data_IF_103455761224
#
_entry.id   IF_103455761224
#
_cell.length_a   1.000
_cell.length_b   1.000
_cell.length_c   1.000
_cell.angle_alpha   90.00
_cell.angle_beta   90.00
_cell.angle_gamma   90.00
#
_symmetry.space_group_name_H-M   'P 1'
#
loop_
_entity.id
_entity.type
_entity.pdbx_description
1 polymer ?
#
# COMPACT_ATOMS: atom_id res chain seq x y z
N UNK A 1 23.66 3.79 3.74
CA UNK A 1 21.82 4.31 3.90
C UNK A 1 21.33 3.13 3.86
N UNK A 2 20.47 2.88 5.28
CA UNK A 2 19.12 1.46 5.42
C UNK A 2 18.44 1.94 4.09
N UNK A 3 17.40 0.60 3.23
CA UNK A 3 16.61 0.81 2.91
C UNK A 3 15.36 1.39 3.02
N UNK A 4 14.62 1.54 4.87
CA UNK A 4 14.08 2.43 5.63
C UNK A 4 14.72 3.78 5.71
N UNK A 5 15.34 4.14 5.85
CA UNK A 5 15.96 5.49 5.85
C UNK A 5 15.43 5.81 4.33
N UNK A 6 16.27 5.38 3.19
CA UNK A 6 15.48 5.19 2.06
C UNK A 6 14.55 5.63 1.49
N UNK A 7 13.52 5.25 2.00
CA UNK A 7 12.10 4.86 2.13
C UNK A 7 11.18 6.35 2.81
N UNK A 8 12.09 6.58 3.81
CA UNK A 8 11.61 7.87 4.30
C UNK A 8 12.09 9.14 3.74
N UNK A 9 13.18 8.98 3.55
CA UNK A 9 13.93 10.21 2.35
C UNK A 9 12.95 10.18 1.03
N UNK A 10 12.50 9.48 0.58
CA UNK A 10 11.46 9.68 -0.61
C UNK A 10 10.20 10.17 -0.41
N UNK A 11 9.45 9.70 1.19
CA UNK A 11 8.72 10.10 0.91
C UNK A 11 8.38 11.62 1.53
N UNK A 12 9.47 11.64 2.36
CA UNK A 12 10.14 13.40 2.69
C UNK A 12 9.86 14.09 1.19
N UNK A 13 10.89 13.62 0.33
CA UNK A 13 11.06 14.42 -0.88
C UNK A 13 9.62 14.75 -1.94
N UNK A 14 8.80 13.18 -2.04
CA UNK A 14 7.40 13.63 -2.43
C UNK A 14 6.61 14.47 -1.62
N UNK A 15 6.44 14.75 -0.40
CA UNK A 15 5.71 15.88 0.17
C UNK A 15 6.00 16.92 -0.31
N UNK A 16 7.68 16.84 -0.41
CA UNK A 16 8.26 18.72 -1.08
C UNK A 16 7.70 18.78 -1.94
N UNK A 17 7.83 17.68 -2.79
CA UNK A 17 7.34 17.75 -4.08
C UNK A 17 6.06 18.29 -4.56
N UNK A 18 4.62 17.78 -3.25
CA UNK A 18 3.79 18.03 -3.67
C UNK A 18 3.24 19.62 -3.41
N UNK A 19 3.62 19.93 -1.91
CA UNK A 19 3.69 21.60 -1.50
C UNK A 19 4.47 22.73 -2.50
N UNK A 20 5.67 22.41 -3.26
CA UNK A 20 5.96 22.92 -3.82
C UNK A 20 4.86 22.95 -5.58
N UNK A 21 4.24 21.96 -5.93
CA UNK A 21 3.28 22.02 -6.87
C UNK A 21 1.80 22.65 -6.65
N UNK A 22 1.19 22.77 -5.40
CA UNK A 22 0.39 23.50 -4.79
C UNK A 22 1.03 25.32 -4.90
N UNK A 23 2.39 25.59 -4.08
CA UNK A 23 3.01 26.92 -4.73
C UNK A 23 2.84 27.45 -5.90
N UNK A 24 3.39 26.69 -7.17
CA UNK A 24 3.77 27.02 -8.40
C UNK A 24 2.34 27.06 -8.43
N UNK A 25 1.39 26.33 -8.81
CA UNK A 25 0.33 26.79 -8.83
C UNK A 25 -0.74 27.84 -8.78
N UNK A 26 -0.54 28.26 -7.27
CA UNK A 26 -0.55 29.94 -7.36
C UNK A 26 0.02 30.77 -7.41
N UNK A 27 1.28 30.97 -7.27
CA UNK A 27 2.28 31.94 -7.79
C UNK A 27 3.22 31.87 -8.91
N UNK A 28 3.28 30.77 -9.79
CA UNK A 28 4.18 30.51 -10.98
C UNK A 28 5.43 30.76 -10.83
N UNK A 29 6.08 30.86 -9.63
CA UNK A 29 7.54 31.19 -9.61
C UNK A 29 8.24 29.60 -8.95
N UNK A 30 9.24 29.16 -9.71
CA UNK A 30 9.67 28.33 -9.23
C UNK A 30 11.57 28.81 -8.41
N UNK A 31 11.73 28.15 -7.17
CA UNK A 31 13.07 28.89 -6.22
C UNK A 31 13.94 27.76 -6.60
N UNK A 32 15.32 28.88 -6.96
CA UNK A 32 16.44 27.45 -7.00
C UNK A 32 16.15 26.61 -5.93
N UNK A 33 17.04 25.77 -6.59
CA UNK A 33 17.06 24.32 -5.59
C UNK A 33 15.90 23.24 -6.22
N UNK A 34 15.04 23.33 -6.40
CA UNK A 34 13.75 22.59 -6.89
C UNK A 34 14.15 21.56 -7.69
N UNK A 35 14.59 21.68 -8.73
CA UNK A 35 14.93 20.71 -9.88
C UNK A 35 15.68 20.03 -8.78
N UNK A 36 16.82 19.60 -7.93
CA UNK A 36 17.55 18.65 -7.39
C UNK A 36 16.83 18.04 -6.58
N UNK A 37 15.35 18.70 -6.33
CA UNK A 37 14.80 17.43 -5.59
C UNK A 37 13.82 16.65 -6.55
N UNK A 38 13.61 16.99 -7.51
CA UNK A 38 12.92 15.73 -8.80
C UNK A 38 14.19 14.74 -8.77
N UNK A 39 15.36 15.40 -9.26
CA UNK A 39 16.46 14.49 -9.70
C UNK A 39 16.93 13.74 -8.18
N UNK A 40 16.94 13.66 -7.03
CA UNK A 40 16.78 12.93 -5.85
C UNK A 40 15.89 12.17 -5.50
N UNK A 41 14.57 12.22 -5.74
CA UNK A 41 13.38 11.31 -5.89
C UNK A 41 14.19 11.00 -7.15
N UNK A 42 13.94 10.63 -8.72
CA UNK A 42 14.49 9.67 -9.29
C UNK A 42 15.42 8.72 -9.00
N UNK A 43 16.63 9.39 -8.72
CA UNK A 43 17.38 8.66 -8.31
C UNK A 43 17.04 7.63 -6.95
N UNK A 44 16.81 8.11 -5.97
CA UNK A 44 16.05 7.36 -4.63
C UNK A 44 15.03 6.31 -5.11
N UNK A 45 13.68 6.61 -6.27
CA UNK A 45 13.19 5.54 -6.75
C UNK A 45 13.83 4.23 -7.46
N UNK A 46 14.97 4.85 -8.34
CA UNK A 46 15.64 4.17 -8.88
C UNK A 46 16.47 2.71 -8.16
N UNK A 47 17.24 3.30 -6.99
CA UNK A 47 18.10 2.76 -5.90
C UNK A 47 17.00 1.43 -4.96
N UNK A 48 16.21 2.22 -4.60
CA UNK A 48 14.83 1.58 -3.70
C UNK A 48 14.52 0.60 -4.40
N UNK A 49 14.37 0.63 -5.60
CA UNK A 49 13.47 -0.55 -6.80
C UNK A 49 14.83 -1.90 -7.10
N UNK A 50 15.95 -1.30 -7.74
CA UNK A 50 16.68 -1.91 -7.76
C UNK A 50 17.54 -2.86 -6.21
N UNK A 51 17.19 -2.28 -5.29
CA UNK A 51 17.66 -3.11 -3.51
C UNK A 51 16.32 -4.23 -3.56
N UNK A 52 15.33 -3.82 -3.82
CA UNK A 52 13.96 -4.59 -3.49
C UNK A 52 14.52 -5.56 -4.63
N UNK A 53 14.29 -5.77 -5.98
CA UNK A 53 14.71 -6.57 -6.61
C UNK A 53 15.80 -7.69 -6.68
N UNK A 54 16.88 -6.95 -5.56
CA UNK A 54 18.08 -7.81 -5.37
C UNK A 54 18.05 -8.43 -4.09
N UNK A 55 17.24 -7.80 -2.98
CA UNK A 55 17.00 -8.37 -1.53
C UNK A 55 16.44 -10.04 -1.54
N UNK A 56 17.17 -10.97 -1.07
CA UNK A 56 16.37 -12.16 -0.99
C UNK A 56 15.31 -11.99 -0.45
N UNK A 57 13.96 -12.42 -0.54
CA UNK A 57 13.01 -13.14 0.62
C UNK A 57 12.92 -14.09 0.78
N UNK A 58 11.70 -14.87 1.54
CA UNK A 58 11.79 -16.88 2.06
C UNK A 58 11.68 -17.14 0.41
N UNK A 59 12.33 -18.23 0.00
CA UNK A 59 12.72 -18.95 -0.86
C UNK A 59 13.14 -19.03 -1.85
N UNK A 60 12.75 -18.51 -3.03
CA UNK A 60 13.46 -18.05 -4.19
C UNK A 60 12.62 -16.41 -4.90
N UNK A 61 11.99 -16.20 -3.72
CA UNK A 61 11.19 -14.68 -3.67
C UNK A 61 12.10 -13.65 -3.54
N UNK A 62 12.09 -12.75 -3.88
CA UNK A 62 12.54 -10.83 -3.63
C UNK A 62 11.76 -10.35 -2.40
N UNK A 63 12.79 -9.17 -2.39
CA UNK A 63 11.73 -8.12 -1.16
C UNK A 63 10.59 -7.52 -2.54
N UNK A 64 10.72 -7.40 -3.16
CA UNK A 64 9.82 -6.99 -4.31
C UNK A 64 8.33 -7.73 -4.46
N UNK A 65 8.68 -8.94 -4.75
CA UNK A 65 7.57 -10.33 -4.98
C UNK A 65 6.70 -9.76 -3.17
N UNK A 66 7.14 -10.14 -2.32
CA UNK A 66 7.08 -9.72 -0.99
C UNK A 66 6.09 -8.51 -0.71
N UNK A 67 6.53 -7.58 -1.11
CA UNK A 67 5.77 -6.13 -1.05
C UNK A 67 4.66 -6.48 -2.42
N UNK A 68 4.52 -6.90 -3.48
CA UNK A 68 3.56 -7.52 -4.10
C UNK A 68 2.05 -8.35 -3.16
N UNK A 69 2.82 -9.28 -3.01
CA UNK A 69 1.81 -10.29 -2.22
C UNK A 69 1.43 -9.42 -0.91
N UNK A 70 1.93 -8.78 -0.22
CA UNK A 70 1.60 -7.88 0.50
C UNK A 70 0.19 -6.87 0.54
N UNK A 71 0.48 -6.39 -1.02
CA UNK A 71 -0.52 -5.66 -1.50
C UNK A 71 -1.78 -6.32 -1.71
N UNK A 72 -1.41 -7.64 -2.53
CA UNK A 72 -2.53 -8.37 -2.98
C UNK A 72 -3.42 -8.98 -1.76
N UNK A 73 -3.36 -9.14 -0.57
CA UNK A 73 -3.34 -9.22 0.87
C UNK A 73 -4.42 -7.69 1.10
N UNK A 74 -3.48 -6.58 1.06
CA UNK A 74 -4.43 -5.43 1.47
C UNK A 74 -5.85 -5.42 0.68
N UNK A 75 -5.54 -5.51 -0.65
CA UNK A 75 -6.84 -5.85 -1.90
C UNK A 75 -7.65 -6.61 -1.53
N UNK A 76 -7.73 -7.74 -1.06
CA UNK A 76 -8.18 -9.04 -0.77
C UNK A 76 -9.23 -8.68 0.35
N UNK A 77 -8.55 -7.95 1.45
CA UNK A 77 -9.30 -7.76 2.89
C UNK A 77 -10.17 -6.32 2.32
N UNK A 78 -9.54 -5.52 1.04
CA UNK A 78 -10.67 -4.25 1.22
C UNK A 78 -12.03 -5.01 0.12
N UNK A 79 -11.78 -5.87 -0.65
CA UNK A 79 -12.19 -6.50 -1.44
C UNK A 79 -13.44 -7.10 -0.45
N UNK A 80 -13.28 -7.84 0.04
CA UNK A 80 -14.50 -8.65 0.95
C UNK A 80 -14.97 -7.97 1.95
N UNK A 81 -14.47 -6.93 2.47
CA UNK A 81 -14.85 -6.35 3.39
C UNK A 81 -15.94 -5.59 2.60
N UNK A 82 -15.76 -4.92 1.27
CA UNK A 82 -16.85 -3.99 0.92
C UNK A 82 -18.63 -5.06 0.33
N UNK A 83 -17.84 -6.46 -0.03
CA UNK A 83 -18.83 -7.09 -0.33
C UNK A 83 -19.86 -7.43 0.59
N UNK A 84 -18.74 -7.93 1.96
CA UNK A 84 -19.52 -8.26 3.19
C UNK A 84 -20.95 -7.29 3.64
N UNK A 85 -20.34 -5.45 3.26
CA UNK A 85 -20.57 -4.47 4.08
C UNK A 85 -21.84 -3.94 3.02
N UNK A 86 -21.88 -4.33 1.63
CA UNK A 86 -22.80 -4.33 0.74
C UNK A 86 -24.10 -5.51 1.06
N UNK A 87 -23.77 -6.53 1.01
CA UNK A 87 -24.49 -7.49 1.43
C UNK A 87 -25.77 -7.32 2.49
N UNK A 88 -24.53 -6.74 3.67
CA UNK A 88 -25.68 -6.62 4.63
C UNK A 88 -26.46 -4.79 4.57
N UNK A 89 -25.83 -3.99 3.88
CA UNK A 89 -26.84 -3.15 3.83
C UNK A 89 -27.83 -3.23 3.14
N UNK A 90 -27.96 -4.51 2.33
CA UNK A 90 -28.79 -4.72 1.06
C UNK A 90 -30.22 -5.31 2.20
N UNK A 91 -29.71 -6.42 2.98
CA UNK A 91 -30.55 -6.66 3.57
C UNK A 91 -31.32 -5.96 4.92
N UNK A 92 -30.55 -5.12 5.15
CA UNK A 92 -31.06 -3.91 6.04
C UNK A 92 -32.54 -3.03 5.37
N UNK A 93 -31.76 -2.50 3.96
CA UNK A 93 -32.85 -1.71 3.30
C UNK A 93 -33.84 -2.11 3.02
N UNK A 94 -34.00 -3.70 2.70
CA UNK A 94 -35.59 -4.23 2.36
C UNK A 94 -35.92 -5.24 3.56
N UNK A 95 -35.30 -4.91 4.62
CA UNK A 95 -36.42 -5.98 5.82
C UNK A 95 -37.71 -5.52 5.99
N UNK A 96 -38.42 -4.46 5.43
CA UNK A 96 -39.77 -3.83 5.18
C UNK A 96 -40.57 -3.97 3.54
N UNK A 97 -40.31 -4.50 2.99
CA UNK A 97 -40.58 -5.48 1.81
C UNK A 97 -40.87 -6.61 2.30
N UNK A 98 -42.58 -6.78 1.72
CA UNK A 98 -42.63 -8.30 1.71
C UNK A 98 -41.74 -9.52 0.72
N UNK A 99 -40.76 -8.51 0.03
CA UNK A 99 -39.96 -9.36 -1.10
C UNK A 99 -38.60 -9.78 -0.34
N UNK A 100 -38.12 -10.95 0.45
CA UNK A 100 -36.94 -11.77 1.12
C UNK A 100 -35.61 -11.62 -0.31
N UNK A 101 -34.77 -10.83 -0.07
CA UNK A 101 -34.04 -11.19 -0.84
C UNK A 101 -32.63 -11.97 -0.14
N UNK A 102 -32.43 -13.10 -0.74
CA UNK A 102 -31.99 -13.95 -0.11
C UNK A 102 -30.90 -13.40 -0.50
N UNK A 103 -29.33 -12.95 0.19
CA UNK A 103 -28.19 -12.88 0.15
C UNK A 103 -27.41 -14.32 -0.20
N UNK A 104 -26.91 -14.39 -1.84
CA UNK A 104 -26.30 -15.31 -2.45
C UNK A 104 -24.67 -15.51 -2.02
N UNK A 105 -24.74 -14.90 -1.00
CA UNK A 105 -22.82 -14.81 -0.63
C UNK A 105 -23.36 -14.56 1.09
N UNK A 106 -22.14 -15.86 1.51
CA UNK A 106 -22.29 -15.85 3.06
C UNK A 106 -21.46 -14.67 3.80
N UNK A 107 -21.98 -13.83 4.40
CA UNK A 107 -21.68 -12.64 4.78
C UNK A 107 -20.49 -13.24 5.93
N UNK A 108 -20.86 -14.38 7.10
CA UNK A 108 -20.23 -14.14 7.76
C UNK A 108 -18.78 -14.76 6.96
N UNK A 109 -18.75 -15.60 6.27
CA UNK A 109 -17.69 -15.99 5.39
C UNK A 109 -16.44 -15.13 5.01
N UNK A 110 -17.61 -14.01 4.31
CA UNK A 110 -16.42 -12.82 3.64
C UNK A 110 -16.05 -11.88 4.63
N UNK A 111 -16.72 -11.72 6.14
CA UNK A 111 -15.91 -11.46 7.23
C UNK A 111 -14.62 -12.10 7.54
N UNK A 112 -14.80 -13.56 8.10
CA UNK A 112 -13.76 -14.35 8.19
C UNK A 112 -12.26 -14.47 6.78
N UNK A 113 -12.99 -14.03 5.86
CA UNK A 113 -11.86 -14.04 4.69
C UNK A 113 -10.97 -12.95 4.74
N UNK A 114 -12.02 -11.38 4.96
CA UNK A 114 -11.24 -10.47 5.41
C UNK A 114 -10.49 -10.28 6.74
N UNK A 115 -11.04 -11.04 7.28
CA UNK A 115 -9.88 -11.28 8.54
C UNK A 115 -8.91 -11.87 8.50
N UNK A 116 -8.72 -12.67 7.46
CA UNK A 116 -7.56 -13.85 7.48
C UNK A 116 -6.58 -13.10 6.49
N UNK A 117 -7.18 -11.92 5.46
CA UNK A 117 -6.28 -11.41 4.78
C UNK A 117 -5.65 -10.36 5.37
N UNK A 118 -6.43 -9.74 6.22
CA UNK A 118 -5.74 -8.68 7.45
C UNK A 118 -4.64 -9.27 8.47
N UNK A 119 -5.00 -10.40 8.52
CA UNK A 119 -3.94 -11.06 9.54
C UNK A 119 -2.32 -11.09 8.70
N UNK A 120 -3.05 -12.11 7.23
CA UNK A 120 -1.53 -12.34 6.33
C UNK A 120 -1.25 -10.94 6.04
N UNK A 121 -1.55 -10.10 5.89
CA UNK A 121 -1.23 -8.72 5.39
C UNK A 121 0.41 -8.32 6.82
N UNK A 122 -0.46 -8.04 8.04
CA UNK A 122 0.25 -7.67 8.93
C UNK A 122 1.40 -8.54 9.39
N UNK A 123 1.56 -9.70 9.16
CA UNK A 123 2.63 -10.67 9.56
C UNK A 123 3.56 -10.65 8.06
N UNK A 124 3.05 -10.41 6.80
CA UNK A 124 4.09 -10.13 5.69
C UNK A 124 4.41 -8.80 5.69
N UNK A 125 3.87 -7.77 6.33
CA UNK A 125 4.32 -6.45 6.57
C UNK A 125 5.48 -6.15 7.52
N UNK A 126 5.59 -6.76 8.45
CA UNK A 126 6.24 -7.13 9.78
C UNK A 126 7.07 -7.40 9.35
N UNK A 127 7.82 -8.59 8.77
CA UNK A 127 8.80 -9.43 7.88
C UNK A 127 9.92 -8.15 6.74
N UNK A 128 8.25 -7.38 5.99
CA UNK A 128 9.44 -6.27 5.31
C UNK A 128 9.88 -5.58 5.66
N UNK A 129 9.29 -4.82 7.10
CA UNK A 129 9.58 -3.94 7.46
C UNK A 129 10.87 -4.38 8.41
N UNK A 130 11.17 -5.21 8.93
CA UNK A 130 12.53 -5.87 9.99
C UNK A 130 13.44 -6.02 8.73
N UNK A 131 13.37 -6.42 7.35
CA UNK A 131 14.19 -6.66 6.41
C UNK A 131 14.61 -5.57 6.24
N UNK A 132 13.55 -4.23 5.49
CA UNK A 132 13.77 -2.76 5.40
C UNK A 132 15.09 -2.47 6.43
N UNK A 133 14.94 -2.43 7.48
CA UNK A 133 16.03 -2.13 8.96
C UNK A 133 17.02 -2.64 8.59
N UNK A 134 17.50 -3.55 8.04
CA UNK A 134 18.64 -4.31 7.94
C UNK A 134 19.52 -5.23 6.93
N UNK A 135 18.72 -3.88 5.46
CA UNK A 135 19.25 -3.72 3.93
C UNK A 135 19.82 -2.76 4.06
N UNK A 136 21.11 -2.63 3.21
CA UNK A 136 21.80 -1.41 2.85
C UNK A 136 21.23 -1.15 1.35
N UNK A 137 21.15 -0.07 1.21
CA UNK A 137 20.47 0.12 -0.21
C UNK A 137 21.78 0.67 -1.09
N UNK A 138 21.20 -0.13 -2.02
CA UNK A 138 22.47 -0.46 -3.39
C UNK A 138 22.86 0.71 -4.41
#
# INVERSE_FOLDING_TARGET
MLLAEALAKRAQAQDRLNELERRLTRNARIQEGDTPVLQSIETLVRRINHTNASTPFEGDATLTDAIARRDAFLRARRFYSAVADAASARADRYSASEVRYVSTVDVGQLHAMADKAAKEYRELDTKIQQLNWSTELL
#
